data_IF_510218138939
#
_entry.id   IF_510218138939
#
_cell.length_a   1.000
_cell.length_b   1.000
_cell.length_c   1.000
_cell.angle_alpha   90.00
_cell.angle_beta   90.00
_cell.angle_gamma   90.00
#
_symmetry.space_group_name_H-M   'P 1'
#
loop_
_entity.id
_entity.type
_entity.pdbx_description
1 polymer ?
#
# COMPACT_ATOMS: atom_id res chain seq x y z
N UNK A 1 29.09 -16.46 28.54
CA UNK A 1 27.36 -16.59 28.16
C UNK A 1 27.16 -15.43 27.44
N UNK A 2 26.91 -15.44 26.53
CA UNK A 2 26.57 -14.22 25.61
C UNK A 2 24.62 -14.50 25.51
N UNK A 3 24.27 -13.37 26.51
CA UNK A 3 22.74 -13.04 26.21
C UNK A 3 22.90 -12.51 24.86
N UNK A 4 22.62 -13.15 23.75
CA UNK A 4 22.31 -12.68 21.82
C UNK A 4 20.89 -11.80 22.03
N UNK A 5 20.77 -10.49 21.76
CA UNK A 5 19.93 -9.40 21.41
C UNK A 5 18.97 -10.42 20.36
N UNK A 6 18.99 -11.37 20.05
CA UNK A 6 18.67 -12.06 18.69
C UNK A 6 17.03 -13.03 19.04
N UNK A 7 17.21 -13.42 20.37
CA UNK A 7 16.16 -14.08 20.78
C UNK A 7 15.13 -13.36 21.20
N UNK A 8 14.24 -12.70 20.91
CA UNK A 8 12.89 -12.20 21.46
C UNK A 8 11.98 -11.94 20.05
N UNK A 9 10.78 -11.86 20.99
CA UNK A 9 9.10 -12.40 19.90
C UNK A 9 9.00 -11.68 19.09
N UNK A 10 9.70 -10.27 19.14
CA UNK A 10 9.44 -9.88 17.51
C UNK A 10 10.18 -10.43 16.14
N UNK A 11 11.13 -11.17 16.63
CA UNK A 11 11.78 -11.67 15.37
C UNK A 11 11.05 -13.02 15.02
N UNK A 12 10.08 -13.45 15.58
CA UNK A 12 9.53 -14.74 15.13
C UNK A 12 8.64 -14.90 14.04
N UNK A 13 8.54 -15.88 13.14
CA UNK A 13 7.55 -15.89 12.33
C UNK A 13 5.98 -15.80 12.12
N UNK A 14 5.74 -15.87 13.55
CA UNK A 14 4.46 -15.77 13.88
C UNK A 14 4.06 -14.65 14.79
N UNK A 15 4.90 -13.35 14.98
CA UNK A 15 4.61 -12.38 15.52
C UNK A 15 3.84 -11.47 14.38
N UNK A 16 2.75 -10.91 14.58
CA UNK A 16 2.45 -10.05 14.10
C UNK A 16 1.81 -8.91 14.71
N UNK A 17 2.61 -7.82 14.32
CA UNK A 17 2.66 -6.58 14.89
C UNK A 17 1.10 -5.47 15.27
N UNK A 18 0.69 -5.08 16.26
CA UNK A 18 -0.31 -4.10 16.34
C UNK A 18 -0.25 -2.80 16.44
N UNK A 19 -0.38 -2.35 15.24
CA UNK A 19 -0.59 -0.95 15.10
C UNK A 19 -2.26 -0.22 14.68
N UNK A 20 -2.52 0.03 15.98
CA UNK A 20 -3.45 0.85 15.92
C UNK A 20 -3.34 2.53 16.12
N UNK A 21 -2.37 3.29 16.69
CA UNK A 21 -1.70 4.45 17.13
C UNK A 21 -0.78 4.75 16.93
N UNK A 22 0.03 3.79 16.01
CA UNK A 22 1.70 3.96 15.65
C UNK A 22 2.55 2.73 15.76
N UNK A 23 4.31 3.26 15.43
CA UNK A 23 5.11 2.43 16.01
C UNK A 23 4.86 1.80 17.69
N UNK A 24 4.72 0.40 17.61
CA UNK A 24 4.30 -0.32 18.98
C UNK A 24 5.65 -1.43 18.87
N UNK A 25 5.72 -1.52 20.22
CA UNK A 25 6.39 -2.78 20.20
C UNK A 25 5.62 -4.63 20.20
N UNK A 26 4.27 -3.78 20.92
CA UNK A 26 3.31 -4.87 21.07
C UNK A 26 2.75 -5.83 19.80
N UNK A 27 2.59 -6.64 19.96
CA UNK A 27 2.30 -7.52 19.13
C UNK A 27 1.01 -8.85 19.97
N UNK A 28 0.97 -9.74 18.58
CA UNK A 28 -0.45 -10.84 18.82
C UNK A 28 0.89 -12.46 17.93
N UNK A 29 0.44 -13.42 18.51
CA UNK A 29 1.18 -14.78 18.24
C UNK A 29 0.03 -15.08 16.91
N UNK A 30 0.77 -15.48 15.92
CA UNK A 30 -0.35 -15.88 14.58
C UNK A 30 -0.73 -17.26 15.05
N UNK A 31 -0.35 -17.92 15.43
CA UNK A 31 0.25 -19.56 15.70
C UNK A 31 -1.02 -19.75 17.20
N UNK A 32 -1.68 -18.55 17.74
CA UNK A 32 -2.47 -19.06 19.16
C UNK A 32 -4.30 -19.35 18.39
N UNK A 33 -4.65 -20.44 17.87
CA UNK A 33 -6.02 -21.29 17.65
C UNK A 33 -6.71 -20.05 17.42
N UNK A 34 -6.85 -19.19 18.76
CA UNK A 34 -8.06 -18.05 18.78
C UNK A 34 -7.95 -17.29 17.53
N UNK A 35 -6.82 -17.06 16.59
CA UNK A 35 -6.79 -16.06 15.99
C UNK A 35 -6.97 -16.71 14.88
N UNK A 36 -7.16 -18.45 14.49
CA UNK A 36 -7.27 -18.57 13.37
C UNK A 36 -8.57 -18.20 12.61
N UNK A 37 -9.50 -18.03 13.09
CA UNK A 37 -10.46 -17.40 12.09
C UNK A 37 -10.50 -16.31 11.53
N UNK A 38 -9.34 -15.54 11.98
CA UNK A 38 -9.38 -14.22 11.39
C UNK A 38 -7.58 -13.66 10.82
N UNK A 39 -7.32 -14.75 10.58
CA UNK A 39 -5.83 -14.74 9.62
C UNK A 39 -5.19 -14.13 8.50
N UNK A 40 -7.11 -14.66 7.63
CA UNK A 40 -6.72 -14.02 6.38
C UNK A 40 -6.89 -12.55 6.30
N UNK A 41 -8.11 -11.91 7.12
CA UNK A 41 -8.70 -10.80 7.38
C UNK A 41 -7.50 -9.52 7.74
N UNK A 42 -6.97 -10.58 8.96
CA UNK A 42 -5.36 -9.85 9.50
C UNK A 42 -4.31 -9.48 8.22
N UNK A 43 -3.98 -10.74 8.08
CA UNK A 43 -2.83 -10.38 6.76
C UNK A 43 -3.09 -9.93 5.40
N UNK A 44 -4.10 -10.14 5.33
CA UNK A 44 -4.54 -9.95 3.28
C UNK A 44 -5.22 -8.71 3.93
N UNK A 45 -5.75 -7.96 4.73
CA UNK A 45 -6.93 -6.82 4.54
C UNK A 45 -5.97 -5.55 6.19
N UNK A 46 -5.34 -6.51 6.57
CA UNK A 46 -4.50 -5.83 7.51
C UNK A 46 -5.75 -4.87 8.78
N UNK A 47 -6.99 -5.98 9.00
CA UNK A 47 -8.47 -5.16 9.72
C UNK A 47 -7.74 -5.86 11.07
N UNK A 48 -7.58 -5.26 12.05
CA UNK A 48 -7.44 -5.52 13.71
C UNK A 48 -8.98 -5.23 13.70
N UNK A 49 -10.04 -4.52 13.44
CA UNK A 49 -11.01 -4.17 13.86
C UNK A 49 -11.54 -5.19 14.24
N UNK A 50 -11.87 -6.71 13.47
CA UNK A 50 -12.57 -7.77 13.44
C UNK A 50 -12.43 -8.62 14.62
N UNK A 51 -11.32 -8.53 15.78
CA UNK A 51 -10.42 -8.84 16.62
C UNK A 51 -10.24 -8.23 17.55
N UNK A 52 -10.60 -7.06 17.83
CA UNK A 52 -9.89 -6.19 18.37
C UNK A 52 -9.60 -6.11 20.37
N UNK A 53 -10.98 -6.98 20.68
CA UNK A 53 -11.39 -7.44 21.98
C UNK A 53 -10.10 -8.75 22.15
N UNK A 54 -10.43 -9.22 20.95
CA UNK A 54 -9.01 -10.43 21.28
C UNK A 54 -7.77 -10.14 21.43
N UNK A 55 -7.23 -9.44 20.27
CA UNK A 55 -6.33 -8.45 20.92
C UNK A 55 -5.88 -7.88 21.61
N UNK A 56 -6.34 -7.18 21.90
CA UNK A 56 -6.56 -5.97 23.41
C UNK A 56 -6.17 -7.06 24.88
N UNK A 57 -6.68 -8.36 24.53
CA UNK A 57 -6.37 -9.28 25.69
C UNK A 57 -5.32 -10.26 25.26
N UNK A 58 -4.93 -10.20 24.81
CA UNK A 58 -3.54 -11.24 24.10
C UNK A 58 -2.18 -10.76 23.64
N UNK A 59 -2.00 -9.65 23.39
CA UNK A 59 -1.22 -8.42 22.68
C UNK A 59 0.03 -8.56 24.23
N UNK A 60 1.16 -8.73 23.61
CA UNK A 60 2.55 -9.01 24.27
C UNK A 60 3.45 -8.09 23.77
N UNK A 61 4.73 -8.25 24.82
CA UNK A 61 5.49 -7.13 24.09
C UNK A 61 6.41 -8.08 23.49
N UNK A 62 6.98 -7.53 21.93
CA UNK A 62 7.50 -8.54 21.07
C UNK A 62 8.91 -8.86 21.53
N UNK A 63 9.64 -7.69 22.29
CA UNK A 63 10.70 -8.32 23.37
C UNK A 63 10.81 -8.72 24.39
N UNK A 64 10.07 -9.65 24.93
CA UNK A 64 9.71 -10.71 25.43
C UNK A 64 10.74 -11.90 25.19
N UNK A 65 11.13 -12.55 25.78
CA UNK A 65 11.50 -14.07 25.91
C UNK A 65 10.87 -14.56 24.90
N UNK A 66 11.68 -15.12 23.97
CA UNK A 66 10.54 -16.38 22.91
C UNK A 66 10.45 -17.61 23.93
N UNK A 67 9.58 -18.35 22.79
CA UNK A 67 8.51 -19.24 23.77
C UNK A 67 9.33 -20.27 23.16
N UNK A 68 8.88 -21.74 23.38
CA UNK A 68 9.13 -22.92 22.92
C UNK A 68 8.85 -23.16 21.72
N UNK A 69 8.22 -22.26 20.72
CA UNK A 69 7.41 -22.43 19.69
C UNK A 69 7.79 -21.45 18.38
N UNK A 70 8.68 -20.86 19.51
CA UNK A 70 9.78 -19.61 18.33
C UNK A 70 10.19 -20.35 17.65
N UNK A 71 10.05 -19.81 16.02
CA UNK A 71 10.38 -19.64 14.58
C UNK A 71 11.45 -18.57 13.80
N UNK A 72 12.26 -18.62 14.35
CA UNK A 72 13.29 -17.40 13.94
C UNK A 72 12.62 -17.08 12.27
N UNK A 73 12.12 -15.40 12.18
CA UNK A 73 11.78 -15.29 10.95
C UNK A 73 13.02 -15.36 10.14
N UNK A 74 12.63 -16.00 9.13
CA UNK A 74 13.62 -16.04 7.93
C UNK A 74 13.16 -15.21 7.07
N UNK A 75 13.89 -13.64 7.30
CA UNK A 75 13.69 -12.16 6.38
C UNK A 75 14.85 -13.16 5.42
N UNK A 76 13.70 -13.66 3.94
CA UNK A 76 14.30 -13.62 2.65
C UNK A 76 14.84 -12.05 2.29
N UNK A 77 15.64 -11.82 2.64
CA UNK A 77 16.40 -10.65 2.26
C UNK A 77 15.97 -10.92 0.21
N UNK A 78 15.08 -10.10 -0.05
CA UNK A 78 14.72 -9.99 -1.40
C UNK A 78 16.14 -9.85 -2.56
N UNK A 79 16.75 -10.80 -2.70
CA UNK A 79 17.87 -11.13 -3.64
C UNK A 79 19.31 -9.86 -2.76
N UNK A 80 20.19 -10.64 -2.12
CA UNK A 80 21.07 -9.93 -2.07
C UNK A 80 21.67 -10.87 -3.42
N UNK A 81 21.79 -9.67 -4.70
CA UNK A 81 22.81 -9.76 -5.62
C UNK A 81 24.32 -9.01 -4.66
N UNK A 82 24.82 -10.37 -4.45
CA UNK A 82 26.80 -10.51 -3.92
C UNK A 82 27.30 -9.63 -5.03
N UNK A 83 27.08 -8.37 -5.04
CA UNK A 83 28.27 -7.47 -5.66
C UNK A 83 28.65 -6.69 -4.93
N UNK A 84 30.06 -7.06 -4.40
CA UNK A 84 31.05 -6.99 -3.38
C UNK A 84 30.92 -5.32 -3.23
N UNK A 85 30.50 -4.87 -2.97
CA UNK A 85 30.43 -3.22 -2.39
C UNK A 85 30.86 -3.04 -0.77
N UNK A 86 32.05 -2.98 -1.28
CA UNK A 86 33.30 -2.40 0.67
C UNK A 86 32.20 -1.91 1.39
N UNK A 87 31.64 -2.40 2.64
CA UNK A 87 30.97 -2.04 3.29
C UNK A 87 31.56 -0.26 4.63
N UNK A 88 31.61 0.52 3.30
CA UNK A 88 31.82 2.08 3.46
C UNK A 88 29.91 2.26 4.17
N UNK A 89 29.73 2.38 5.01
CA UNK A 89 28.37 3.14 5.79
C UNK A 89 27.47 4.27 4.70
N UNK A 90 27.11 4.30 3.53
CA UNK A 90 26.58 5.29 2.62
C UNK A 90 25.62 5.57 3.89
N UNK A 91 26.03 6.90 3.88
CA UNK A 91 25.41 8.20 4.86
C UNK A 91 23.98 8.26 4.01
N UNK A 92 22.92 7.90 4.59
CA UNK A 92 21.48 8.37 3.99
C UNK A 92 21.37 9.27 3.36
N UNK A 93 21.82 10.66 3.16
CA UNK A 93 21.95 12.02 2.29
C UNK A 93 22.45 11.88 1.31
N UNK A 94 23.70 10.19 1.19
CA UNK A 94 24.19 10.59 -0.38
C UNK A 94 23.69 9.02 -0.42
N UNK A 95 22.79 8.48 -0.37
CA UNK A 95 22.29 7.46 -0.83
C UNK A 95 21.02 8.10 -1.57
N UNK A 96 20.23 9.15 -0.58
CA UNK A 96 19.07 10.07 -1.36
C UNK A 96 19.63 10.68 -2.61
N UNK A 97 20.73 11.38 -2.65
CA UNK A 97 21.36 11.88 -3.83
C UNK A 97 21.68 11.06 -5.15
N UNK A 98 21.97 9.72 -4.84
CA UNK A 98 21.95 8.69 -5.53
C UNK A 98 20.88 8.33 -6.05
N UNK A 99 20.30 7.66 -5.55
CA UNK A 99 18.53 6.92 -6.03
C UNK A 99 17.79 8.65 -6.61
N UNK A 100 17.70 9.68 -6.02
CA UNK A 100 17.39 10.95 -7.02
C UNK A 100 17.49 10.83 -8.09
N UNK A 101 18.88 10.75 -8.67
CA UNK A 101 19.44 10.99 -10.11
C UNK A 101 19.82 9.84 -10.74
N UNK A 102 19.39 8.10 -9.87
CA UNK A 102 18.99 6.67 -10.96
C UNK A 102 18.37 7.25 -12.04
N UNK A 103 19.25 6.29 -13.22
CA UNK A 103 18.55 6.48 -14.52
C UNK A 103 17.26 5.40 -14.36
N UNK A 104 16.42 5.74 -14.97
CA UNK A 104 14.94 4.75 -15.06
C UNK A 104 14.90 3.96 -16.75
N UNK A 105 15.65 4.02 -17.16
CA UNK A 105 15.37 3.17 -18.56
C UNK A 105 15.13 2.00 -18.70
N UNK A 106 15.86 1.37 -17.85
CA UNK A 106 15.03 0.14 -17.30
C UNK A 106 13.87 -0.44 -17.23
N UNK A 107 13.20 0.75 -16.23
CA UNK A 107 11.81 0.42 -16.27
C UNK A 107 11.02 0.75 -16.66
N UNK A 108 11.20 1.43 -18.06
CA UNK A 108 10.55 1.29 -18.77
C UNK A 108 10.82 0.16 -19.97
N UNK A 109 10.87 -0.30 -19.84
CA UNK A 109 11.15 -2.12 -20.07
C UNK A 109 10.23 -3.02 -19.74
N UNK A 110 10.33 -2.64 -18.37
CA UNK A 110 10.19 -3.33 -17.38
C UNK A 110 8.16 -3.20 -17.10
N UNK A 111 8.12 -1.81 -17.43
CA UNK A 111 6.39 -1.47 -17.53
C UNK A 111 5.73 -2.04 -18.83
N UNK A 112 6.43 -2.28 -19.69
CA UNK A 112 6.43 -3.18 -21.19
C UNK A 112 6.26 -4.65 -21.25
N UNK A 113 6.68 -4.79 -20.40
CA UNK A 113 6.63 -6.63 -20.06
C UNK A 113 5.31 -6.77 -19.84
N UNK A 114 5.09 -8.11 -20.77
CA UNK A 114 3.52 -8.82 -20.21
C UNK A 114 3.17 -9.66 -19.20
N UNK A 115 4.43 -9.61 -18.25
CA UNK A 115 3.95 -10.32 -17.00
C UNK A 115 3.64 -8.77 -16.03
N UNK A 116 2.45 -8.98 -15.28
CA UNK A 116 1.99 -7.97 -14.56
C UNK A 116 2.87 -7.76 -13.12
N UNK A 117 3.60 -9.04 -12.56
CA UNK A 117 4.47 -9.41 -11.16
C UNK A 117 5.74 -8.33 -11.49
N UNK A 118 6.46 -8.69 -13.07
CA UNK A 118 7.73 -7.65 -13.30
C UNK A 118 7.25 -6.23 -13.62
N UNK A 119 5.76 -5.83 -14.13
CA UNK A 119 5.26 -4.28 -13.66
C UNK A 119 5.09 -3.64 -12.37
N UNK A 120 4.61 -4.77 -11.47
CA UNK A 120 4.50 -4.20 -10.07
C UNK A 120 5.95 -4.17 -9.58
N UNK A 121 6.93 -5.23 -9.48
CA UNK A 121 8.26 -4.86 -9.40
C UNK A 121 8.78 -3.88 -9.74
N UNK A 122 8.92 -3.47 -10.54
CA UNK A 122 9.17 -1.82 -11.11
C UNK A 122 8.19 -0.98 -10.93
N UNK A 123 7.31 -1.23 -10.24
CA UNK A 123 6.73 -0.03 -9.79
C UNK A 123 7.08 0.82 -8.66
N UNK A 124 7.17 -0.23 -7.85
CA UNK A 124 7.62 -0.23 -6.63
C UNK A 124 8.88 0.30 -6.63
N UNK A 125 10.28 -0.17 -7.55
CA UNK A 125 11.22 0.49 -7.43
C UNK A 125 10.86 2.34 -7.81
N UNK A 126 10.23 2.58 -8.44
CA UNK A 126 10.33 3.78 -8.99
C UNK A 126 9.33 4.45 -8.47
N UNK A 127 8.44 4.07 -7.09
CA UNK A 127 7.63 4.42 -5.97
C UNK A 127 9.58 5.13 -5.34
N UNK A 128 10.00 3.88 -4.76
CA UNK A 128 11.26 4.26 -3.78
C UNK A 128 11.65 5.82 -4.45
N UNK A 129 12.10 6.04 -5.82
CA UNK A 129 13.00 7.16 -6.32
C UNK A 129 12.25 8.17 -6.09
N UNK A 130 10.53 8.00 -6.77
CA UNK A 130 9.71 9.09 -6.21
C UNK A 130 9.94 9.63 -4.79
N UNK A 131 9.52 8.55 -4.20
CA UNK A 131 10.00 9.36 -2.83
C UNK A 131 11.67 10.06 -2.31
N UNK A 132 12.59 9.31 -3.01
CA UNK A 132 13.82 10.53 -3.43
C UNK A 132 13.55 11.56 -3.78
N UNK A 133 12.90 11.91 -4.65
CA UNK A 133 12.41 13.05 -4.99
C UNK A 133 13.13 12.80 -7.10
N UNK A 134 12.81 11.45 -7.40
CA UNK A 134 13.56 11.19 -8.98
C UNK A 134 11.63 11.87 -9.25
N UNK A 135 11.99 12.83 -10.29
CA UNK A 135 11.15 14.06 -11.72
C UNK A 135 10.97 12.57 -12.57
N UNK A 136 11.59 12.20 -13.10
CA UNK A 136 11.29 11.45 -14.01
C UNK A 136 11.06 10.03 -13.75
N UNK A 137 10.84 9.37 -12.30
CA UNK A 137 9.76 8.17 -11.66
C UNK A 137 8.61 8.74 -12.04
N UNK A 138 8.44 9.80 -11.16
CA UNK A 138 7.10 10.31 -11.23
C UNK A 138 6.58 10.33 -12.33
N UNK A 139 7.18 11.13 -13.45
CA UNK A 139 6.45 11.07 -14.54
C UNK A 139 5.80 9.70 -15.25
N UNK A 140 7.48 8.62 -14.98
CA UNK A 140 7.19 7.61 -15.23
C UNK A 140 5.75 6.65 -15.15
N UNK A 141 5.69 6.73 -13.45
CA UNK A 141 4.59 6.40 -12.90
C UNK A 141 3.63 6.79 -13.04
N UNK A 142 3.23 8.27 -12.87
CA UNK A 142 2.01 8.96 -13.65
C UNK A 142 1.64 8.49 -14.79
N UNK A 143 2.59 8.58 -16.42
CA UNK A 143 2.53 8.40 -17.67
C UNK A 143 1.92 6.58 -17.80
N UNK A 144 2.34 5.76 -16.80
CA UNK A 144 1.60 4.19 -16.71
C UNK A 144 0.60 4.31 -16.28
N UNK A 145 0.08 4.67 -15.56
CA UNK A 145 -1.22 4.27 -14.59
C UNK A 145 -2.57 4.99 -15.57
N UNK A 146 -2.02 6.46 -16.59
CA UNK A 146 -3.08 6.88 -17.24
C UNK A 146 -3.02 5.99 -18.38
N UNK A 147 -2.18 5.24 -18.80
CA UNK A 147 -1.98 4.21 -20.24
C UNK A 147 -3.12 3.35 -19.74
N UNK A 148 -3.53 3.02 -18.37
CA UNK A 148 -4.55 1.51 -18.20
C UNK A 148 -5.72 1.85 -18.90
N UNK A 149 -6.12 0.57 -19.24
CA UNK A 149 -7.81 0.68 -19.85
C UNK A 149 -8.34 0.90 -18.33
N UNK A 150 -9.82 1.15 -19.04
CA UNK A 150 -10.83 0.84 -17.93
C UNK A 150 -10.76 -0.75 -17.60
N UNK A 151 -11.38 -1.37 -16.80
CA UNK A 151 -10.76 -2.53 -16.14
C UNK A 151 -12.41 -3.42 -16.78
N UNK A 152 -12.11 -4.56 -17.42
CA UNK A 152 -13.02 -4.63 -18.05
C UNK A 152 -13.40 -6.32 -17.25
N UNK A 153 -12.34 -6.71 -17.13
CA UNK A 153 -12.02 -8.38 -16.17
C UNK A 153 -11.56 -7.96 -14.53
N UNK A 154 -11.43 -9.00 -13.75
CA UNK A 154 -11.62 -8.81 -12.53
C UNK A 154 -9.99 -9.02 -12.33
N UNK A 155 -9.02 -9.21 -13.38
CA UNK A 155 -7.79 -9.45 -13.78
C UNK A 155 -7.50 -7.73 -13.58
N UNK A 156 -7.83 -7.31 -14.65
CA UNK A 156 -7.44 -6.21 -15.08
C UNK A 156 -7.82 -4.98 -13.62
N UNK A 157 -8.77 -5.35 -12.89
CA UNK A 157 -9.58 -4.74 -11.63
C UNK A 157 -8.19 -4.68 -10.63
N UNK A 158 -7.98 -6.38 -10.35
CA UNK A 158 -6.54 -6.91 -9.15
C UNK A 158 -5.43 -6.07 -9.65
N UNK A 159 -5.26 -5.98 -11.24
CA UNK A 159 -3.95 -4.69 -11.41
C UNK A 159 -4.18 -3.80 -11.27
N UNK A 160 -4.82 -2.72 -11.65
CA UNK A 160 -5.33 -1.52 -11.56
C UNK A 160 -5.12 -1.31 -9.85
N UNK A 161 -5.73 -2.23 -9.21
CA UNK A 161 -5.77 -1.36 -7.48
C UNK A 161 -4.15 -1.58 -6.74
N UNK A 162 -3.74 -2.85 -7.45
CA UNK A 162 -2.32 -3.00 -7.12
C UNK A 162 -1.40 -1.70 -7.37
N UNK A 163 -1.46 -1.25 -8.91
CA UNK A 163 -0.94 -0.13 -9.18
C UNK A 163 -0.99 1.05 -8.84
N UNK A 164 -2.80 1.33 -8.30
CA UNK A 164 -2.89 2.33 -7.86
C UNK A 164 -2.62 2.66 -6.25
N UNK A 165 -2.39 1.45 -5.47
CA UNK A 165 -2.12 1.36 -4.29
C UNK A 165 -0.46 1.94 -3.70
N UNK A 166 0.13 1.56 -5.09
CA UNK A 166 1.69 2.03 -5.26
C UNK A 166 1.98 3.18 -5.81
N UNK A 167 0.93 3.69 -6.57
CA UNK A 167 0.97 5.25 -6.81
C UNK A 167 0.71 6.03 -5.67
N UNK A 168 -0.25 5.63 -4.86
CA UNK A 168 -0.60 6.40 -3.22
C UNK A 168 0.07 6.02 -2.75
N UNK A 169 1.41 5.72 -2.55
CA UNK A 169 2.58 5.97 -1.15
C UNK A 169 2.89 6.98 -1.52
N UNK A 170 3.00 8.07 -2.84
CA UNK A 170 3.77 9.36 -2.71
C UNK A 170 2.48 10.38 -2.93
N UNK A 171 2.16 11.53 -2.69
CA UNK A 171 1.39 12.04 -3.24
C UNK A 171 0.49 12.50 -4.49
N UNK A 172 -0.36 12.49 -4.52
CA UNK A 172 -0.90 12.04 -5.85
C UNK A 172 -0.98 13.88 -6.19
N UNK A 173 -1.06 13.84 -7.52
CA UNK A 173 -0.90 14.90 -8.19
C UNK A 173 -2.42 15.10 -9.28
N UNK A 174 -2.55 16.45 -9.78
CA UNK A 174 -3.43 16.69 -10.88
C UNK A 174 -3.75 15.15 -11.39
N UNK A 175 -2.75 15.22 -12.16
CA UNK A 175 -3.12 14.20 -13.08
C UNK A 175 -3.89 12.75 -12.71
N UNK A 176 -3.04 11.97 -11.73
CA UNK A 176 -3.92 11.22 -11.11
C UNK A 176 -5.41 11.27 -10.55
N UNK A 177 -5.40 12.70 -9.76
CA UNK A 177 -6.81 12.90 -9.59
C UNK A 177 -7.78 12.88 -10.46
N UNK A 178 -7.16 13.70 -11.40
CA UNK A 178 -8.14 13.52 -13.34
C UNK A 178 -8.22 12.20 -13.66
N UNK A 179 -7.69 11.18 -13.43
CA UNK A 179 -7.67 9.86 -13.92
C UNK A 179 -8.74 9.31 -13.23
N UNK A 180 -8.35 9.20 -11.74
CA UNK A 180 -9.54 8.26 -11.03
C UNK A 180 -10.87 9.37 -11.09
N UNK A 181 -11.10 10.09 -11.13
CA UNK A 181 -12.58 10.85 -11.66
C UNK A 181 -13.32 10.54 -13.17
N UNK A 182 -12.30 10.55 -14.01
CA UNK A 182 -12.30 9.82 -15.15
C UNK A 182 -12.99 7.93 -15.02
N UNK A 183 -12.60 7.40 -14.72
CA UNK A 183 -12.46 6.18 -14.06
C UNK A 183 -13.79 5.97 -13.15
N UNK A 184 -14.34 6.78 -12.73
CA UNK A 184 -15.50 6.60 -11.69
C UNK A 184 -16.25 7.28 -12.60
N UNK A 185 -15.59 7.63 -13.59
CA UNK A 185 -17.46 8.37 -14.79
C UNK A 185 -17.28 7.52 -15.99
N UNK A 186 -16.24 6.57 -16.57
CA UNK A 186 -16.52 5.99 -17.69
C UNK A 186 -16.65 4.33 -17.24
N UNK A 187 -16.08 4.03 -16.09
CA UNK A 187 -16.26 2.45 -16.05
C UNK A 187 -17.55 1.95 -15.25
N UNK A 188 -18.64 1.25 -16.10
CA UNK A 188 -19.71 0.78 -15.30
C UNK A 188 -19.51 0.10 -13.73
N UNK A 189 -20.50 0.69 -12.73
CA UNK A 189 -19.99 0.02 -11.63
C UNK A 189 -20.89 -1.33 -11.25
N UNK A 190 -20.31 -2.41 -11.48
CA UNK A 190 -20.83 -3.64 -11.31
C UNK A 190 -20.39 -4.41 -10.20
N UNK A 191 -20.16 -5.37 -10.18
CA UNK A 191 -19.76 -6.68 -8.71
C UNK A 191 -18.19 -6.68 -9.53
N UNK A 192 -17.95 -6.61 -10.84
CA UNK A 192 -16.44 -6.81 -11.30
C UNK A 192 -15.44 -5.30 -10.79
N UNK A 193 -16.26 -4.65 -10.85
CA UNK A 193 -15.38 -3.57 -10.90
C UNK A 193 -15.74 -2.65 -9.41
N UNK A 194 -16.46 -3.42 -8.57
CA UNK A 194 -16.61 -3.07 -7.58
C UNK A 194 -15.56 -2.32 -6.37
N UNK A 195 -14.21 -3.44 -6.23
CA UNK A 195 -13.42 -3.34 -5.78
C UNK A 195 -12.81 -2.11 -6.44
N UNK A 196 -12.44 -1.60 -7.67
CA UNK A 196 -11.75 -0.58 -8.43
C UNK A 196 -12.49 0.63 -7.72
N UNK A 197 -13.84 1.02 -7.77
CA UNK A 197 -14.43 1.97 -7.24
C UNK A 197 -13.94 2.34 -5.84
N UNK A 198 -14.30 1.19 -4.87
CA UNK A 198 -13.52 1.40 -3.10
C UNK A 198 -12.50 1.75 -3.29
N UNK A 199 -11.57 1.68 -3.93
CA UNK A 199 -10.11 2.29 -3.97
C UNK A 199 -9.63 3.12 -4.51
N UNK A 200 -10.39 3.30 -5.42
CA UNK A 200 -10.75 4.90 -6.22
C UNK A 200 -11.16 6.07 -4.76
N UNK A 201 -12.46 5.40 -4.02
CA UNK A 201 -12.85 6.29 -3.29
C UNK A 201 -11.88 6.65 -1.90
N UNK A 202 -11.30 5.58 -1.33
CA UNK A 202 -9.51 5.43 -0.27
C UNK A 202 -9.19 6.22 -0.69
N UNK A 203 -8.61 6.13 -2.46
CA UNK A 203 -7.38 7.52 -1.97
C UNK A 203 -7.96 8.67 -2.53
N UNK A 204 -9.04 9.41 -2.69
CA UNK A 204 -9.51 10.10 -2.78
C UNK A 204 -9.95 10.51 -1.49
N UNK A 205 -10.18 10.37 -0.96
CA UNK A 205 -10.79 10.15 0.99
C UNK A 205 -9.49 10.59 1.44
N UNK A 206 -8.54 9.72 1.51
CA UNK A 206 -6.81 10.20 2.12
C UNK A 206 -6.21 11.55 1.75
N UNK A 207 -6.94 11.96 0.39
CA UNK A 207 -6.40 12.89 0.18
C UNK A 207 -7.69 14.25 0.02
N UNK A 208 -8.53 14.15 1.13
CA UNK A 208 -9.87 14.89 0.84
C UNK A 208 -9.33 16.33 1.00
N UNK A 209 -8.34 16.12 1.85
CA UNK A 209 -7.80 17.83 2.11
C UNK A 209 -7.01 18.28 0.52
N UNK A 210 -6.98 17.81 -0.55
CA UNK A 210 -5.82 18.12 -1.11
C UNK A 210 -7.45 18.89 -1.96
N UNK A 211 -7.45 20.34 -2.79
CA UNK A 211 -8.01 21.03 -2.95
C UNK A 211 -8.14 20.71 -4.50
N UNK A 212 -7.53 20.17 -5.31
CA UNK A 212 -7.42 19.37 -6.10
C UNK A 212 -8.63 18.30 -6.54
N UNK A 213 -8.69 17.38 -5.44
CA UNK A 213 -10.07 16.49 -4.74
C UNK A 213 -11.02 16.71 -4.64
N UNK A 214 -10.87 17.77 -3.94
CA UNK A 214 -12.35 19.07 -3.73
C UNK A 214 -12.86 19.22 -5.27
N UNK A 215 -12.30 19.98 -5.49
CA UNK A 215 -12.55 20.20 -7.03
C UNK A 215 -12.98 19.67 -7.98
N UNK A 216 -12.31 18.35 -7.99
CA UNK A 216 -12.61 17.61 -9.08
C UNK A 216 -13.97 16.44 -8.75
N UNK A 217 -14.12 16.57 -7.35
CA UNK A 217 -15.77 15.95 -7.09
C UNK A 217 -16.39 16.66 -7.31
N UNK A 218 -16.72 18.03 -6.60
CA UNK A 218 -17.33 18.99 -6.85
C UNK A 218 -17.89 19.64 -7.97
N UNK A 219 -17.34 18.99 -9.13
CA UNK A 219 -17.42 19.02 -10.62
C UNK A 219 -17.92 18.02 -11.62
N UNK A 220 -18.16 16.55 -10.56
CA UNK A 220 -18.83 15.35 -11.01
C UNK A 220 -20.41 15.72 -10.85
N UNK A 221 -21.07 15.44 -12.38
CA UNK A 221 -21.96 14.87 -12.74
C UNK A 221 -23.01 13.32 -11.74
N UNK A 222 -23.09 14.47 -10.64
CA UNK A 222 -23.85 13.32 -9.50
C UNK A 222 -24.75 12.34 -9.91
N UNK A 223 -25.70 13.07 -10.80
CA UNK A 223 -27.04 12.39 -11.32
C UNK A 223 -26.50 11.21 -12.18
N UNK A 224 -25.60 11.30 -12.40
CA UNK A 224 -25.13 9.68 -13.30
C UNK A 224 -24.98 8.51 -12.38
N UNK A 225 -24.63 8.79 -10.54
CA UNK A 225 -23.73 7.81 -10.24
C UNK A 225 -25.20 7.37 -9.32
N UNK A 226 -25.18 6.40 -8.48
CA UNK A 226 -26.05 5.54 -7.77
C UNK A 226 -25.89 6.38 -6.21
N UNK A 227 -27.36 6.51 -5.84
CA UNK A 227 -27.22 7.04 -4.70
C UNK A 227 -26.29 6.84 -3.26
N UNK A 228 -25.85 4.91 -3.48
CA UNK A 228 -25.05 5.43 -2.59
C UNK A 228 -23.68 5.76 -2.89
N UNK A 229 -23.28 5.78 -4.10
CA UNK A 229 -21.83 7.09 -4.55
C UNK A 229 -21.95 8.13 -4.46
N UNK A 230 -23.01 9.01 -4.62
CA UNK A 230 -23.42 9.89 -4.53
C UNK A 230 -22.73 10.30 -3.21
N UNK A 231 -23.43 9.55 -1.99
CA UNK A 231 -23.58 9.98 -0.79
C UNK A 231 -21.65 9.45 -0.28
N UNK A 232 -21.28 8.69 -0.46
CA UNK A 232 -19.53 8.55 -0.94
C UNK A 232 -18.82 9.97 -1.43
N UNK A 233 -19.42 10.25 -2.61
CA UNK A 233 -18.99 11.47 -2.97
C UNK A 233 -18.87 12.81 -2.04
N UNK A 234 -19.91 13.10 -1.97
CA UNK A 234 -20.22 14.13 -0.60
C UNK A 234 -19.41 13.91 0.47
N UNK A 235 -19.58 12.67 1.30
CA UNK A 235 -18.56 11.97 2.24
C UNK A 235 -17.13 12.51 2.48
N UNK A 236 -16.96 12.19 0.82
CA UNK A 236 -15.39 12.80 0.61
C UNK A 236 -15.38 14.18 0.93
N UNK A 237 -16.42 14.82 0.50
CA UNK A 237 -16.49 16.34 0.20
C UNK A 237 -16.89 17.10 1.52
N UNK A 238 -17.62 16.79 2.67
CA UNK A 238 -18.42 17.59 3.60
C UNK A 238 -18.45 16.87 5.08
N UNK A 239 -17.49 15.26 4.73
CA UNK A 239 -17.57 14.70 5.93
C UNK A 239 -16.42 14.52 6.30
N UNK A 240 -15.63 14.85 7.48
CA UNK A 240 -14.44 14.31 8.11
C UNK A 240 -14.76 13.27 8.93
N UNK A 241 -15.70 12.76 9.21
CA UNK A 241 -15.87 11.69 9.97
C UNK A 241 -16.03 10.65 9.72
N UNK A 242 -15.38 9.78 8.45
CA UNK A 242 -15.56 8.19 7.66
C UNK A 242 -14.68 7.25 8.73
N UNK A 243 -15.23 6.28 9.49
CA UNK A 243 -14.98 5.11 10.19
C UNK A 243 -15.38 4.46 8.97
N UNK A 244 -15.08 4.18 7.94
CA UNK A 244 -15.15 2.54 7.00
C UNK A 244 -13.53 2.13 6.34
N UNK A 245 -12.75 1.52 7.01
CA UNK A 245 -12.07 -0.03 6.16
C UNK A 245 -12.10 -0.67 7.31
#
# INVERSE_FOLDING_TARGET
MKTTEENVCINCNYFFPYFVDGPTEEGICLNDPEFEPYIDELLEKQNYQICLSLIEKKKFNGNDNTCEKFEMSVIFDEDETETEIENEAISGEVLVKLLKNKSIEEYRIYLKNENKNIQIEALNSLSVLTACGNKEAEKLMNKYFKSLPFPKSLEEVHHKVKVLRIISKNEINSGIVKALVKDLLETKSNQTTRQWFTEIFRVLYINNNNEMVKQSLQKMPLEKFSYRLQKKIKDILYDNDYNYF
#
